data_IF_213222142383
#
_entry.id   IF_213222142383
#
_cell.length_a   1.000
_cell.length_b   1.000
_cell.length_c   1.000
_cell.angle_alpha   90.00
_cell.angle_beta   90.00
_cell.angle_gamma   90.00
#
_symmetry.space_group_name_H-M   'P 1'
#
loop_
_entity.id
_entity.type
_entity.pdbx_description
1 polymer ?
#
# COMPACT_ATOMS: atom_id res chain seq x y z
N UNK A 1 -9.61 3.18 1.64
CA UNK A 1 -9.50 2.86 0.33
C UNK A 1 -9.21 1.50 0.15
N UNK A 2 -10.12 0.96 -0.88
CA UNK A 2 -10.26 -0.31 -1.35
C UNK A 2 -8.52 -0.81 -2.07
N UNK A 3 -8.89 -2.21 -2.11
CA UNK A 3 -7.48 -2.44 -2.81
C UNK A 3 -7.18 -1.99 -3.88
N UNK A 4 -8.22 -1.65 -4.92
CA UNK A 4 -8.21 -1.17 -6.00
C UNK A 4 -7.82 0.17 -6.34
N UNK A 5 -8.09 1.27 -5.30
CA UNK A 5 -7.45 2.30 -5.37
C UNK A 5 -6.41 2.14 -4.74
N UNK A 6 -5.60 1.50 -3.75
CA UNK A 6 -4.41 1.30 -3.39
C UNK A 6 -3.13 1.14 -4.66
N UNK A 7 -4.09 0.14 -5.74
CA UNK A 7 -2.81 -0.32 -6.41
C UNK A 7 -2.66 0.82 -7.68
N UNK A 8 -3.84 1.67 -7.48
CA UNK A 8 -3.83 2.73 -8.45
C UNK A 8 -3.15 4.29 -8.06
N UNK A 9 -3.20 4.28 -6.24
CA UNK A 9 -2.45 5.56 -5.87
C UNK A 9 -1.09 5.04 -6.17
N UNK A 10 -0.67 3.73 -5.74
CA UNK A 10 0.35 3.61 -5.16
C UNK A 10 1.43 3.11 -6.56
N UNK A 11 0.63 3.11 -7.90
CA UNK A 11 1.57 2.77 -9.26
C UNK A 11 2.07 1.06 -8.51
N UNK A 12 1.11 0.12 -7.87
CA UNK A 12 2.05 -1.15 -7.78
C UNK A 12 1.50 -1.88 -8.44
N UNK A 13 1.58 -3.35 -8.76
CA UNK A 13 0.61 -4.88 -9.04
C UNK A 13 0.17 -5.40 -8.03
N UNK A 14 -1.06 -5.87 -8.21
CA UNK A 14 -1.92 -6.71 -7.55
C UNK A 14 -0.69 -7.67 -6.55
N UNK A 15 0.20 -8.31 -6.86
CA UNK A 15 0.96 -9.04 -6.71
C UNK A 15 1.67 -8.09 -5.75
N UNK A 16 1.95 -7.35 -6.27
CA UNK A 16 3.42 -6.86 -4.85
C UNK A 16 2.20 -6.01 -4.18
N UNK A 17 0.92 -5.59 -4.01
CA UNK A 17 -0.15 -5.73 -2.86
C UNK A 17 0.21 -6.40 -1.78
N UNK A 18 -0.16 -7.91 -2.54
CA UNK A 18 -0.10 -9.30 -1.63
C UNK A 18 1.15 -9.31 -0.97
N UNK A 19 2.12 -8.78 -1.86
CA UNK A 19 3.67 -9.13 -1.03
C UNK A 19 3.57 -7.86 0.37
N UNK A 20 3.33 -6.50 0.05
CA UNK A 20 3.22 -5.71 1.44
C UNK A 20 2.17 -6.25 2.32
N UNK A 21 1.04 -6.99 1.72
CA UNK A 21 0.28 -7.51 3.24
C UNK A 21 0.83 -8.31 4.03
N UNK A 22 1.50 -9.70 3.48
CA UNK A 22 2.31 -10.82 3.97
C UNK A 22 3.51 -10.01 4.45
N UNK A 23 4.34 -9.00 4.51
CA UNK A 23 5.06 -8.45 5.01
C UNK A 23 4.85 -7.44 5.72
N UNK A 24 3.65 -7.27 6.30
CA UNK A 24 3.16 -6.06 7.00
C UNK A 24 3.93 -4.77 7.19
N UNK A 25 4.28 -4.55 5.71
CA UNK A 25 4.49 -3.39 4.90
C UNK A 25 3.57 -2.55 5.00
N UNK A 26 1.98 -3.02 4.75
CA UNK A 26 0.85 -2.20 4.34
C UNK A 26 -0.29 -3.53 5.18
N UNK A 27 -0.78 -2.91 6.03
CA UNK A 27 -1.66 -3.44 6.91
C UNK A 27 -3.50 -3.55 6.30
N UNK A 28 -4.21 -4.00 5.62
CA UNK A 28 -5.52 -3.77 5.58
C UNK A 28 -6.35 -4.00 7.28
N UNK A 29 -6.64 -3.02 7.67
CA UNK A 29 -8.00 -2.57 8.63
C UNK A 29 -9.25 -3.63 8.66
N UNK A 30 -9.42 -4.27 7.53
CA UNK A 30 -10.83 -4.83 7.05
C UNK A 30 -10.20 -5.62 5.31
N UNK A 31 -10.13 -6.84 5.80
CA UNK A 31 -10.17 -7.79 4.39
C UNK A 31 -10.24 -6.65 3.51
N UNK A 32 -9.32 -6.37 2.66
CA UNK A 32 -9.08 -5.19 1.28
C UNK A 32 -9.31 -3.68 1.35
N UNK A 33 -9.83 -3.37 2.67
CA UNK A 33 -9.83 -1.92 3.00
C UNK A 33 -8.70 -1.38 3.99
N UNK A 34 -7.70 -0.39 3.18
CA UNK A 34 -6.67 -0.04 3.79
C UNK A 34 -7.04 1.76 4.63
N UNK A 35 -6.25 2.23 5.42
CA UNK A 35 -6.49 3.16 6.19
C UNK A 35 -5.90 4.48 4.78
N UNK A 36 -6.14 5.59 4.63
CA UNK A 36 -5.33 6.43 3.76
C UNK A 36 -4.05 6.63 4.05
N UNK A 37 -3.88 6.98 5.77
CA UNK A 37 -2.79 7.19 5.96
C UNK A 37 -1.66 6.52 5.92
N UNK A 38 -1.54 5.35 6.29
CA UNK A 38 -1.22 4.13 5.90
C UNK A 38 -0.37 3.92 4.60
N UNK A 39 -1.31 4.33 3.71
CA UNK A 39 -1.18 3.87 2.00
C UNK A 39 0.02 5.68 1.96
N UNK A 40 -0.08 6.61 2.05
CA UNK A 40 0.12 8.02 1.80
C UNK A 40 1.59 7.83 2.85
N UNK A 41 1.59 6.99 3.79
CA UNK A 41 2.98 6.91 4.71
C UNK A 41 3.63 6.41 3.74
N UNK A 42 3.23 4.97 3.46
CA UNK A 42 4.00 3.87 2.53
C UNK A 42 4.66 4.78 1.27
N UNK A 43 3.85 5.65 0.48
CA UNK A 43 4.25 6.56 -0.79
C UNK A 43 5.88 7.18 -0.29
N UNK A 44 5.43 8.19 0.84
CA UNK A 44 6.89 8.73 1.11
C UNK A 44 7.98 8.01 1.59
N UNK A 45 7.48 6.63 2.13
CA UNK A 45 8.75 6.05 2.46
C UNK A 45 9.63 5.59 1.48
N UNK A 46 9.05 5.23 0.00
CA UNK A 46 9.22 4.73 -1.05
C UNK A 46 10.09 6.02 -2.19
N UNK A 47 9.62 7.14 -1.68
CA UNK A 47 10.09 8.52 -2.00
C UNK A 47 11.43 8.33 -2.27
N UNK A 48 11.44 8.41 -0.58
CA UNK A 48 12.43 8.67 0.18
C UNK A 48 13.87 7.94 -0.44
N UNK A 49 13.52 6.73 -0.35
CA UNK A 49 14.14 5.59 -0.99
C UNK A 49 14.82 5.99 -2.17
N UNK A 50 14.60 6.68 -3.14
CA UNK A 50 15.09 7.40 -4.54
C UNK A 50 16.12 8.38 -4.11
N UNK A 51 16.07 9.27 -3.20
CA UNK A 51 16.98 10.49 -2.98
C UNK A 51 18.32 10.20 -2.36
#
# INVERSE_FOLDING_TARGET
MNSSEVIEYLGISKQRLSSLNSSGKLIAVKRGIYLRQDVEFRREEQRDLRE
#
